data_IF_485414372125
#
_entry.id   IF_485414372125
#
_cell.length_a   1.000
_cell.length_b   1.000
_cell.length_c   1.000
_cell.angle_alpha   90.00
_cell.angle_beta   90.00
_cell.angle_gamma   90.00
#
_symmetry.space_group_name_H-M   'P 1'
#
loop_
_entity.id
_entity.type
_entity.pdbx_description
1 polymer ?
#
# COMPACT_ATOMS: atom_id res chain seq x y z
N UNK A 1 -0.50 10.49 18.00
CA UNK A 1 -0.91 9.78 16.51
C UNK A 1 -0.73 8.54 16.35
N UNK A 2 -2.06 8.05 15.09
CA UNK A 2 -2.39 7.07 15.45
C UNK A 2 -1.90 6.59 13.76
N UNK A 3 -0.90 5.59 12.98
CA UNK A 3 -1.17 5.46 11.88
C UNK A 3 -1.49 3.81 11.64
N UNK A 4 -2.91 4.04 10.72
CA UNK A 4 -2.86 2.40 10.03
C UNK A 4 -2.62 2.07 8.97
N UNK A 5 -1.19 1.00 8.92
CA UNK A 5 -0.14 0.76 8.26
C UNK A 5 -0.40 -0.46 7.24
N UNK A 6 -2.41 -0.70 6.96
CA UNK A 6 -2.03 -2.02 6.25
C UNK A 6 -3.27 -0.94 5.33
N UNK A 7 -3.30 -1.45 4.24
CA UNK A 7 -4.77 -0.96 3.35
C UNK A 7 -5.43 -1.90 3.76
N UNK A 8 -5.51 -2.79 4.04
CA UNK A 8 -6.58 -3.64 4.39
C UNK A 8 -7.83 -3.38 5.66
N UNK A 9 -6.71 -3.04 6.59
CA UNK A 9 -7.32 -2.20 7.78
C UNK A 9 -7.54 -0.90 7.37
N UNK A 10 -7.00 -0.25 6.93
CA UNK A 10 -7.60 1.41 6.21
C UNK A 10 -8.77 1.21 5.19
N UNK A 11 -8.87 0.52 4.40
CA UNK A 11 -10.39 0.12 3.94
C UNK A 11 -11.12 -0.31 4.73
N UNK A 12 -11.35 -0.72 5.58
CA UNK A 12 -12.79 -1.30 6.12
C UNK A 12 -12.51 -0.96 7.68
N UNK A 13 -11.46 -0.91 8.43
CA UNK A 13 -11.88 0.02 9.64
C UNK A 13 -11.27 1.27 10.28
N UNK A 14 -10.88 1.82 9.24
CA UNK A 14 -10.44 3.26 9.72
C UNK A 14 -11.74 4.11 10.05
N UNK A 15 -12.94 4.18 9.29
CA UNK A 15 -14.07 4.96 9.83
C UNK A 15 -14.26 4.44 11.50
N UNK A 16 -14.18 3.55 11.46
CA UNK A 16 -14.89 3.02 12.92
C UNK A 16 -13.57 3.32 13.75
N UNK A 17 -12.55 3.08 14.06
CA UNK A 17 -11.17 3.63 15.10
C UNK A 17 -11.58 5.46 14.78
N UNK A 18 -11.83 5.80 13.75
CA UNK A 18 -11.77 7.53 14.09
C UNK A 18 -13.35 7.94 14.69
N UNK A 19 -14.38 7.27 14.40
CA UNK A 19 -15.77 7.42 15.44
C UNK A 19 -15.48 6.94 17.11
N UNK A 20 -14.50 5.65 17.40
CA UNK A 20 -14.18 5.47 18.58
C UNK A 20 -13.15 6.10 19.30
N UNK A 21 -12.49 7.12 18.51
CA UNK A 21 -11.27 7.81 19.05
C UNK A 21 -10.93 8.96 18.16
N UNK A 22 -12.23 9.75 18.60
CA UNK A 22 -12.48 11.06 17.47
C UNK A 22 -10.76 12.42 18.14
N UNK A 23 -10.65 12.47 18.76
CA UNK A 23 -9.50 13.06 19.61
C UNK A 23 -8.39 13.06 18.93
N UNK A 24 -7.81 11.20 18.54
CA UNK A 24 -6.91 11.05 17.97
C UNK A 24 -6.29 11.75 16.91
N UNK A 25 -5.23 11.93 16.77
CA UNK A 25 -4.85 12.12 15.09
C UNK A 25 -4.70 10.81 14.53
N UNK A 26 -5.43 10.66 13.40
CA UNK A 26 -5.57 9.04 12.94
C UNK A 26 -5.57 9.17 11.55
N UNK A 27 -4.29 8.55 10.92
CA UNK A 27 -3.61 8.67 8.96
C UNK A 27 -3.82 7.14 8.87
N UNK A 28 -4.59 7.13 7.40
CA UNK A 28 -4.32 5.89 6.98
C UNK A 28 -3.50 5.69 6.05
N UNK A 29 -3.10 4.45 4.82
CA UNK A 29 -2.59 4.54 4.41
C UNK A 29 -3.03 4.45 2.84
N UNK A 30 -4.16 5.35 2.71
CA UNK A 30 -5.17 5.27 1.27
C UNK A 30 -5.05 6.71 1.31
N UNK A 31 -5.48 7.42 2.02
CA UNK A 31 -5.48 9.04 1.63
C UNK A 31 -4.35 9.87 0.79
N UNK A 32 -3.24 9.96 1.25
CA UNK A 32 -2.10 9.85 0.90
C UNK A 32 -1.47 9.81 -0.36
N UNK A 33 -1.61 8.34 -0.73
CA UNK A 33 -1.66 8.08 -2.34
C UNK A 33 -2.91 8.83 -3.15
N UNK A 34 -4.16 8.81 -2.77
CA UNK A 34 -5.46 9.34 -3.65
C UNK A 34 -5.11 11.16 -3.95
N UNK A 35 -4.30 11.47 -2.92
CA UNK A 35 -4.30 12.83 -2.40
C UNK A 35 -3.09 13.55 -3.54
N UNK A 36 -2.40 12.03 -4.08
CA UNK A 36 -0.97 12.13 -5.12
C UNK A 36 -2.00 13.20 -6.68
N UNK A 37 -1.17 13.71 -7.31
CA UNK A 37 -1.75 14.54 -8.63
C UNK A 37 -1.79 13.48 -9.58
N UNK A 38 -2.63 12.86 -10.10
CA UNK A 38 -2.75 11.58 -11.10
C UNK A 38 -2.95 13.10 -12.48
N UNK A 39 -2.25 12.26 -13.84
CA UNK A 39 -2.59 13.52 -14.96
C UNK A 39 -3.93 12.62 -15.21
N UNK A 40 -4.99 14.09 -16.04
CA UNK A 40 -6.37 13.93 -16.04
C UNK A 40 -6.29 12.95 -17.51
N UNK A 41 -7.30 12.31 -17.21
CA UNK A 41 -7.66 10.85 -18.35
C UNK A 41 -6.78 9.57 -18.18
N UNK A 42 -5.81 9.42 -17.41
CA UNK A 42 -4.82 8.80 -17.16
C UNK A 42 -5.51 7.79 -16.57
N UNK A 43 -4.98 6.33 -16.88
CA UNK A 43 -5.36 4.94 -16.37
C UNK A 43 -4.55 4.28 -15.61
N UNK A 44 -4.66 4.31 -14.06
CA UNK A 44 -4.77 3.98 -12.76
C UNK A 44 -4.85 2.33 -12.79
N UNK A 45 -3.71 1.56 -12.69
CA UNK A 45 -4.10 -0.04 -11.90
C UNK A 45 -3.91 -0.19 -10.73
N UNK A 46 -4.65 -0.96 -9.64
CA UNK A 46 -4.78 -1.25 -8.34
C UNK A 46 -4.59 -2.74 -7.98
N UNK A 47 -3.57 -2.97 -7.61
CA UNK A 47 -3.53 -4.10 -7.29
C UNK A 47 -3.10 -4.45 -5.21
N UNK A 48 -4.52 -5.62 -5.08
CA UNK A 48 -4.08 -5.82 -3.67
C UNK A 48 -4.73 -6.52 -2.26
N UNK A 49 -5.39 -6.61 -1.96
CA UNK A 49 -5.80 -7.88 -0.88
C UNK A 49 -7.12 -7.99 -1.55
N UNK A 50 -7.89 -9.18 -1.62
CA UNK A 50 -9.42 -9.37 -1.90
C UNK A 50 -10.28 -7.99 -1.17
N UNK A 51 -9.80 -7.58 0.10
CA UNK A 51 -10.78 -6.75 1.26
C UNK A 51 -10.44 -5.57 0.57
N UNK A 52 -9.03 -4.56 0.43
CA UNK A 52 -8.70 -3.52 0.00
C UNK A 52 -9.99 -3.46 -1.36
N UNK A 53 -9.34 -4.30 -2.34
CA UNK A 53 -10.27 -4.48 -3.73
C UNK A 53 -11.39 -4.32 -3.92
N UNK A 54 -11.89 -5.12 -3.26
CA UNK A 54 -14.09 -5.17 -2.69
C UNK A 54 -14.44 -4.41 -2.21
N UNK A 55 -13.41 -3.04 -1.27
CA UNK A 55 -13.83 -2.33 -0.66
C UNK A 55 -14.30 -1.46 -1.76
N UNK A 56 -13.83 -1.41 -2.90
CA UNK A 56 -13.49 0.10 -3.75
C UNK A 56 -13.01 1.43 -3.53
N UNK A 57 -12.80 1.29 -2.40
CA UNK A 57 -12.33 2.94 -1.76
C UNK A 57 -11.17 3.29 -2.61
N UNK A 58 -10.23 3.00 -3.33
CA UNK A 58 -9.58 3.50 -4.07
C UNK A 58 -9.76 3.85 -5.32
N UNK A 59 -10.85 3.41 -6.09
CA UNK A 59 -11.63 3.79 -6.92
C UNK A 59 -12.88 4.94 -6.95
N UNK A 60 -13.37 4.60 -5.64
CA UNK A 60 -14.36 5.89 -5.13
C UNK A 60 -13.15 7.11 -5.20
N UNK A 61 -12.33 7.12 -3.73
CA UNK A 61 -11.69 8.55 -3.84
C UNK A 61 -10.79 9.42 -4.83
N UNK A 62 -10.18 8.31 -5.65
CA UNK A 62 -9.81 8.75 -6.86
C UNK A 62 -10.33 9.75 -7.78
N UNK A 63 -12.10 9.06 -7.77
CA UNK A 63 -13.02 9.69 -8.99
C UNK A 63 -13.46 10.73 -8.26
N UNK A 64 -13.50 10.33 -6.78
CA UNK A 64 -13.74 12.06 -6.60
C UNK A 64 -13.00 13.28 -6.08
N UNK A 65 -12.10 12.84 -6.64
CA UNK A 65 -11.05 14.09 -6.99
C UNK A 65 -11.05 14.43 -8.31
N UNK A 66 -10.48 13.68 -9.18
CA UNK A 66 -10.97 13.73 -10.37
C UNK A 66 -11.62 12.54 -11.53
N UNK A 67 -12.97 12.59 -11.65
CA UNK A 67 -13.97 11.47 -12.61
C UNK A 67 -13.42 11.40 -14.01
N UNK A 68 -12.50 12.15 -14.27
CA UNK A 68 -11.86 11.33 -15.66
C UNK A 68 -10.75 10.71 -15.35
N UNK A 69 -9.64 9.87 -14.62
CA UNK A 69 -9.36 9.36 -14.15
C UNK A 69 -10.07 7.78 -14.24
N UNK A 70 -9.65 6.96 -15.37
CA UNK A 70 -10.19 5.59 -15.32
C UNK A 70 -9.39 4.73 -14.21
N UNK A 71 -9.78 4.25 -12.85
CA UNK A 71 -9.20 3.17 -12.21
C UNK A 71 -9.54 2.06 -12.61
N UNK A 72 -8.21 1.13 -12.53
CA UNK A 72 -8.62 -0.75 -13.01
C UNK A 72 -8.01 -1.41 -12.05
N UNK A 73 -8.71 -2.10 -11.08
CA UNK A 73 -8.59 -2.54 -9.99
C UNK A 73 -8.25 -4.11 -9.86
N UNK A 74 -7.61 -4.79 -9.47
CA UNK A 74 -7.33 -6.21 -9.46
C UNK A 74 -6.80 -6.90 -8.15
N UNK A 75 -7.94 -7.85 -7.91
CA UNK A 75 -7.74 -8.46 -6.59
C UNK A 75 -5.99 -10.02 -6.56
N UNK A 76 -4.92 -9.44 -6.11
CA UNK A 76 -3.79 -10.29 -6.18
C UNK A 76 -4.13 -11.19 -4.63
N UNK A 77 -4.48 -12.12 -4.92
CA UNK A 77 -4.93 -12.78 -2.73
C UNK A 77 -3.98 -13.81 -2.74
N UNK A 78 -3.15 -14.28 -3.89
CA UNK A 78 -1.86 -14.92 -3.08
C UNK A 78 -0.33 -14.03 -2.76
N UNK A 79 -0.33 -13.02 -3.31
CA UNK A 79 1.12 -12.40 -3.64
C UNK A 79 1.50 -11.58 -2.06
N UNK A 80 0.58 -11.80 -1.31
CA UNK A 80 0.78 -11.19 -0.04
C UNK A 80 1.81 -12.54 0.89
N UNK A 81 0.62 -13.81 0.59
CA UNK A 81 1.10 -14.71 1.41
C UNK A 81 2.57 -15.47 1.20
N UNK A 82 2.33 -15.08 -0.59
CA UNK A 82 3.70 -15.49 -1.04
C UNK A 82 5.05 -14.73 -0.83
N UNK A 83 4.61 -13.76 -0.42
CA UNK A 83 5.90 -12.93 -0.19
C UNK A 83 6.34 -12.87 1.94
N UNK A 84 5.19 -13.03 2.22
CA UNK A 84 5.36 -13.25 3.68
C UNK A 84 6.29 -14.96 4.01
N UNK A 85 5.86 -15.87 3.10
CA UNK A 85 6.68 -17.17 3.45
C UNK A 85 7.72 -16.92 2.88
N UNK A 86 8.61 -15.72 2.39
CA UNK A 86 9.77 -15.51 1.54
C UNK A 86 9.88 -15.79 0.32
N UNK A 87 8.93 -16.22 -0.18
CA UNK A 87 9.04 -17.02 -1.90
C UNK A 87 8.48 -15.33 -2.52
N UNK A 88 9.78 -14.95 -3.58
CA UNK A 88 9.32 -13.40 -3.92
C UNK A 88 11.14 -13.29 -5.13
N UNK A 89 11.70 -14.28 -5.05
CA UNK A 89 12.95 -14.00 -5.87
C UNK A 89 12.89 -15.21 -7.08
N UNK A 90 12.43 -16.38 -6.58
CA UNK A 90 12.66 -17.85 -7.84
C UNK A 90 11.62 -17.31 -8.38
N UNK A 91 11.67 -18.43 -9.76
CA UNK A 91 10.66 -18.78 -10.54
C UNK A 91 9.27 -18.75 -10.36
N UNK A 92 8.80 -19.25 -9.48
CA UNK A 92 7.66 -19.92 -9.38
C UNK A 92 6.65 -18.21 -9.05
N UNK A 93 7.34 -17.44 -7.84
CA UNK A 93 6.50 -16.43 -7.57
C UNK A 93 7.04 -15.32 -8.93
N UNK A 94 7.74 -15.09 -9.74
CA UNK A 94 8.07 -14.72 -10.98
C UNK A 94 6.73 -15.22 -11.72
N UNK A 95 6.42 -16.64 -12.08
CA UNK A 95 5.02 -16.54 -12.75
C UNK A 95 4.11 -16.31 -12.63
N UNK A 96 3.91 -16.55 -10.88
CA UNK A 96 2.39 -16.18 -9.99
C UNK A 96 2.65 -14.52 -10.05
N UNK A 97 3.36 -13.61 -10.24
CA UNK A 97 3.32 -12.32 -10.62
C UNK A 97 3.45 -11.86 -12.06
N UNK A 98 3.86 -12.41 -13.38
CA UNK A 98 3.18 -12.18 -14.14
C UNK A 98 2.09 -12.54 -14.69
N UNK A 99 1.30 -14.32 -13.96
CA UNK A 99 0.22 -14.15 -13.93
C UNK A 99 -0.89 -13.09 -13.76
N UNK A 100 -0.69 -12.20 -12.76
CA UNK A 100 -1.80 -11.32 -12.33
C UNK A 100 -1.12 -10.43 -12.97
N UNK A 101 0.08 -9.66 -13.56
CA UNK A 101 -0.15 -8.72 -14.02
C UNK A 101 -0.31 -8.50 -15.96
N UNK A 102 -0.90 -9.98 -16.55
CA UNK A 102 -0.91 -10.13 -17.86
C UNK A 102 -2.58 -10.07 -17.44
N UNK A 103 -3.44 -9.46 -16.85
CA UNK A 103 -4.69 -9.80 -16.40
C UNK A 103 -5.41 -8.49 -17.25
N UNK A 104 -6.79 -8.90 -18.08
CA UNK A 104 -6.79 -8.11 -18.86
C UNK A 104 -7.46 -6.73 -18.28
N UNK A 105 -7.86 -7.01 -16.56
CA UNK A 105 -8.19 -6.17 -15.98
C UNK A 105 -7.01 -4.76 -15.53
N UNK A 106 -5.41 -5.04 -15.95
CA UNK A 106 -4.60 -4.29 -15.52
C UNK A 106 -3.99 -4.03 -17.26
N UNK A 107 -4.60 -4.05 -18.42
CA UNK A 107 -4.32 -3.77 -19.45
C UNK A 107 -4.69 -2.14 -20.10
N UNK A 108 -3.01 -1.62 -20.53
CA UNK A 108 -3.58 -0.35 -21.17
C UNK A 108 -3.34 0.82 -19.83
N UNK A 109 -2.84 0.44 -18.50
CA UNK A 109 -2.39 1.41 -17.17
C UNK A 109 -1.36 2.17 -17.20
N UNK A 110 -0.89 2.92 -17.05
CA UNK A 110 -0.02 4.25 -16.93
C UNK A 110 0.74 4.12 -15.68
N UNK A 111 -0.03 4.35 -14.61
CA UNK A 111 0.15 3.95 -13.65
C UNK A 111 0.23 2.85 -12.50
N UNK A 112 0.84 1.98 -11.99
CA UNK A 112 -0.07 1.01 -10.64
C UNK A 112 0.14 1.58 -9.51
N UNK A 113 -0.51 1.25 -8.56
CA UNK A 113 -1.01 1.53 -7.10
C UNK A 113 -0.23 0.18 -6.49
N UNK A 114 0.62 -0.32 -5.86
CA UNK A 114 0.79 -1.26 -4.56
C UNK A 114 0.07 -1.06 -3.68
N UNK A 115 -1.33 -1.55 -3.75
CA UNK A 115 -2.30 -1.39 -2.37
C UNK A 115 -1.72 -2.43 -1.02
N UNK A 116 -0.55 -2.71 -1.12
CA UNK A 116 -0.55 -3.68 0.03
C UNK A 116 0.81 -3.82 0.81
N UNK A 117 1.20 -3.54 1.67
CA UNK A 117 2.31 -3.08 2.74
C UNK A 117 3.49 -4.00 2.00
N UNK A 118 3.05 -5.02 1.71
CA UNK A 118 4.50 -6.40 1.26
C UNK A 118 4.57 -6.08 0.21
N UNK A 119 3.57 -5.43 -0.93
CA UNK A 119 4.41 -5.04 -2.19
C UNK A 119 5.66 -4.76 -2.54
N UNK A 120 6.04 -3.72 -2.02
CA UNK A 120 7.53 -3.08 -2.41
C UNK A 120 8.69 -3.84 -2.24
N UNK A 121 8.38 -4.81 -2.16
CA UNK A 121 9.41 -6.33 -2.17
C UNK A 121 9.37 -6.61 -3.35
N UNK A 122 8.27 -6.75 -4.39
CA UNK A 122 8.53 -7.12 -5.40
C UNK A 122 8.40 -6.33 -6.25
N UNK A 123 8.44 -5.26 -6.15
CA UNK A 123 8.32 -3.75 -7.29
C UNK A 123 9.13 -3.81 -8.21
N UNK A 124 10.57 -4.45 -8.27
CA UNK A 124 11.41 -4.54 -9.32
C UNK A 124 11.28 -5.78 -10.52
N UNK A 125 10.45 -6.94 -9.96
CA UNK A 125 9.50 -7.59 -10.72
C UNK A 125 8.69 -6.94 -11.26
N UNK A 126 7.63 -6.19 -11.10
CA UNK A 126 6.79 -5.28 -11.36
C UNK A 126 7.07 -4.75 -12.05
N UNK A 127 8.36 -3.52 -12.09
CA UNK A 127 8.80 -3.10 -12.65
C UNK A 127 9.81 -3.81 -14.33
N UNK A 128 10.23 -4.61 -14.10
CA UNK A 128 10.73 -5.79 -15.14
C UNK A 128 9.75 -5.89 -15.98
N UNK A 129 8.64 -6.68 -15.31
CA UNK A 129 7.22 -6.97 -16.36
C UNK A 129 7.18 -6.24 -17.06
N UNK A 130 6.81 -5.00 -16.84
CA UNK A 130 6.35 -3.23 -17.37
C UNK A 130 7.51 -2.86 -18.28
N UNK A 131 8.81 -3.10 -18.41
CA UNK A 131 9.84 -2.83 -18.99
C UNK A 131 10.52 -1.39 -18.47
N UNK A 132 9.39 -0.93 -17.10
CA UNK A 132 9.56 0.43 -16.49
C UNK A 132 8.44 1.35 -17.45
N UNK A 133 8.00 1.14 -18.15
CA UNK A 133 6.83 1.71 -18.60
C UNK A 133 5.54 2.16 -17.70
N UNK A 134 5.16 1.45 -17.00
CA UNK A 134 4.09 2.12 -15.43
C UNK A 134 5.23 2.63 -14.58
N UNK A 135 4.28 3.52 -14.15
CA UNK A 135 4.61 4.26 -13.25
C UNK A 135 4.16 3.46 -11.47
N UNK A 136 5.20 2.88 -10.98
CA UNK A 136 4.72 2.37 -9.61
C UNK A 136 4.81 3.55 -8.48
N UNK A 137 3.33 3.28 -7.84
CA UNK A 137 3.02 4.00 -6.45
C UNK A 137 3.24 3.23 -5.47
N UNK A 138 4.72 3.21 -4.68
CA UNK A 138 4.13 2.86 -3.38
C UNK A 138 3.90 3.69 -2.33
N UNK A 139 2.91 2.90 -1.78
CA UNK A 139 2.67 3.67 -0.44
C UNK A 139 3.36 4.10 0.66
N UNK A 140 3.91 3.47 0.66
CA UNK A 140 5.13 3.25 2.14
C UNK A 140 5.73 5.29 1.98
N UNK A 141 6.42 5.35 1.00
CA UNK A 141 6.68 6.66 0.80
C UNK A 141 5.72 7.82 0.68
N UNK A 142 4.26 7.82 0.24
CA UNK A 142 3.90 8.68 0.09
C UNK A 142 3.41 8.70 1.42
N UNK A 143 3.07 7.81 2.27
CA UNK A 143 2.28 8.32 3.44
C UNK A 143 3.88 8.70 4.98
N UNK A 144 4.83 7.98 4.54
CA UNK A 144 5.80 8.87 5.34
C UNK A 144 6.27 10.15 4.98
N UNK A 145 6.13 10.82 3.70
CA UNK A 145 6.05 11.91 3.80
C UNK A 145 4.69 13.18 4.59
N UNK A 146 3.96 12.61 4.35
CA UNK A 146 2.27 12.80 4.78
C UNK A 146 2.44 12.97 6.64
N UNK A 147 2.70 11.71 7.32
CA UNK A 147 3.04 11.46 8.24
C UNK A 147 3.52 13.08 8.58
N UNK A 148 4.86 12.86 8.21
CA UNK A 148 5.99 14.17 8.20
C UNK A 148 5.13 15.43 8.46
N UNK A 149 4.63 15.81 7.26
CA UNK A 149 4.19 16.76 6.80
C UNK A 149 2.79 17.39 8.79
N UNK A 150 2.26 16.10 8.74
CA UNK A 150 0.76 16.37 9.93
C UNK A 150 1.48 16.37 10.74
N UNK A 151 2.76 15.40 11.11
CA UNK A 151 3.60 15.94 12.18
C UNK A 151 4.35 17.64 12.42
N UNK A 152 4.73 17.86 11.27
CA UNK A 152 5.15 19.12 11.53
C UNK A 152 4.22 20.60 11.22
N UNK A 153 2.45 20.32 11.21
CA UNK A 153 1.99 21.74 11.03
C UNK A 153 1.21 21.64 12.27
N UNK A 154 1.42 20.30 12.73
CA UNK A 154 0.95 20.21 14.30
C UNK A 154 1.96 20.33 15.80
N UNK A 155 2.80 20.73 15.35
CA UNK A 155 4.07 21.06 16.22
C UNK A 155 4.24 19.51 17.03
N UNK A 156 4.18 18.24 16.47
CA UNK A 156 3.85 17.03 17.17
C UNK A 156 5.38 16.64 16.75
N UNK A 157 6.27 16.96 16.34
CA UNK A 157 7.45 16.51 15.87
C UNK A 157 8.62 16.59 17.47
N UNK A 158 8.69 15.28 17.35
CA UNK A 158 10.01 15.00 18.94
C UNK A 158 10.96 15.61 18.49
N UNK A 159 11.99 16.38 19.35
CA UNK A 159 12.80 17.18 19.31
C UNK A 159 14.15 16.16 19.88
N UNK A 160 13.69 15.26 20.69
CA UNK A 160 14.65 14.47 21.69
C UNK A 160 14.73 13.26 20.34
N UNK A 161 16.20 12.79 20.45
CA UNK A 161 16.49 11.61 19.79
C UNK A 161 16.54 10.19 20.16
N UNK A 162 16.06 10.16 21.74
CA UNK A 162 16.21 8.78 22.21
C UNK A 162 14.84 8.17 21.29
N UNK A 163 15.43 6.31 20.53
CA UNK A 163 14.78 6.40 19.90
C UNK A 163 14.42 4.71 21.02
N UNK A 164 13.46 4.39 21.49
CA UNK A 164 13.07 3.49 22.30
C UNK A 164 12.00 2.96 21.52
N UNK A 165 12.03 2.04 20.32
CA UNK A 165 11.28 1.12 19.39
C UNK A 165 10.62 0.70 20.45
N UNK A 166 9.00 0.16 20.50
CA UNK A 166 8.52 -1.23 21.13
C UNK A 166 7.43 -1.57 19.61
N UNK A 167 8.08 -2.83 19.65
CA UNK A 167 7.18 -3.82 18.80
C UNK A 167 6.35 -4.48 19.53
N UNK A 168 5.49 -4.66 18.73
CA UNK A 168 3.95 -5.77 20.30
C UNK A 168 3.52 -6.32 18.34
N UNK A 169 3.23 -7.55 18.84
CA UNK A 169 2.71 -8.85 18.20
C UNK A 169 1.67 -9.50 18.79
N UNK A 170 1.05 -9.69 18.18
CA UNK A 170 -0.75 -10.68 19.15
C UNK A 170 0.06 -12.20 19.03
N UNK A 171 0.90 -12.73 18.31
CA UNK A 171 1.53 -14.08 18.10
C UNK A 171 2.62 -14.21 17.27
N UNK A 172 4.05 -14.58 18.36
CA UNK A 172 5.29 -14.37 18.09
C UNK A 172 5.51 -15.94 17.46
N UNK A 173 5.83 -15.96 15.97
CA UNK A 173 6.07 -16.92 15.22
C UNK A 173 7.42 -17.04 14.58
N UNK A 174 8.24 -17.90 14.43
CA UNK A 174 9.48 -18.17 14.10
C UNK A 174 9.51 -17.51 12.20
N UNK A 175 8.47 -17.68 12.11
CA UNK A 175 8.09 -17.17 10.30
C UNK A 175 8.18 -15.86 10.45
N UNK A 176 7.23 -14.97 11.29
CA UNK A 176 6.99 -13.69 11.79
C UNK A 176 8.58 -13.19 11.97
N UNK A 177 9.59 -13.79 12.33
CA UNK A 177 10.72 -13.25 12.42
C UNK A 177 11.87 -13.29 12.00
N UNK A 178 11.39 -14.25 10.65
CA UNK A 178 12.23 -14.72 9.57
C UNK A 178 11.86 -13.46 8.36
N UNK A 179 10.37 -13.02 8.17
CA UNK A 179 9.96 -12.18 7.72
C UNK A 179 10.22 -10.69 8.12
N UNK A 180 10.25 -10.47 10.10
CA UNK A 180 10.31 -9.15 9.45
C UNK A 180 11.94 -8.66 9.21
N UNK A 181 12.68 -9.65 9.27
CA UNK A 181 14.27 -9.12 8.44
C UNK A 181 14.10 -8.83 6.49
N UNK A 182 12.96 -9.58 6.23
CA UNK A 182 13.18 -8.59 5.11
C UNK A 182 12.60 -7.45 4.73
N UNK A 183 11.80 -6.76 5.80
CA UNK A 183 11.30 -5.51 6.35
C UNK A 183 12.30 -4.61 6.34
N UNK A 184 13.02 -5.37 7.81
CA UNK A 184 13.68 -4.18 8.58
C UNK A 184 15.68 -4.20 8.37
N UNK A 185 15.98 -5.21 7.71
CA UNK A 185 17.50 -5.86 7.39
C UNK A 185 18.12 -6.80 8.38
#
# INVERSE_FOLDING_TARGET
MIVIACNTASSLAYNTVKNTYPDIELVNVIDPVVKKNYLPYSCVGVIGTKGTIQSGIYQRKINQKDDSIKVKSLATPLLAAMIEEGFFKDEISQAIIQNYLNKKELKGIEQLILACTHYPLIQESINTFYKKKVTIIDSASEVAKYVHQVLTNNNLLSQHHEINDHFYVSDYTKSFEESAKYFFG
#
